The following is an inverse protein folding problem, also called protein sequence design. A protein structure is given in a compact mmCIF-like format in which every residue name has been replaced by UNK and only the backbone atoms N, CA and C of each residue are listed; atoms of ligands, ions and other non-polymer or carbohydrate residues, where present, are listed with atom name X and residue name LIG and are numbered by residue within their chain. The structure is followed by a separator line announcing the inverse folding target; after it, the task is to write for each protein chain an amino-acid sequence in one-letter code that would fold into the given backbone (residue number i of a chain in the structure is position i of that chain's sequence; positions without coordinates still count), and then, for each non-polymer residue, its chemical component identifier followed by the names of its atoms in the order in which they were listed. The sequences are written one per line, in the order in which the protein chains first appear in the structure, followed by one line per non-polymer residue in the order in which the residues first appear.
data_IF_660725681215
#
_entry.id   IF_660725681215
#
_cell.length_a   1.000
_cell.length_b   1.000
_cell.length_c   1.000
_cell.angle_alpha   90.00
_cell.angle_beta   90.00
_cell.angle_gamma   90.00
#
_symmetry.space_group_name_H-M   'P 1'
#
loop_
_entity.id
_entity.type
_entity.pdbx_description
1 polymer ?
#
# COMPACT_ATOMS: atom_id res chain seq x y z
N UNK A 1 -15.96 -21.60 -13.35
CA UNK A 1 -15.50 -20.66 -14.39
C UNK A 1 -14.24 -20.26 -13.00
N UNK A 2 -13.09 -20.39 -13.01
CA UNK A 2 -12.04 -19.15 -12.17
C UNK A 2 -12.15 -18.39 -12.53
N UNK A 3 -12.76 -17.32 -11.94
CA UNK A 3 -12.18 -15.98 -12.13
C UNK A 3 -10.98 -16.19 -11.11
N UNK A 4 -10.15 -16.14 -11.93
CA UNK A 4 -8.41 -15.51 -11.60
C UNK A 4 -8.81 -13.97 -11.05
N UNK A 5 -8.87 -13.57 -9.60
CA UNK A 5 -8.72 -13.05 -9.03
C UNK A 5 -7.35 -12.17 -8.96
N UNK A 6 -6.61 -11.46 -10.54
CA UNK A 6 -5.92 -10.88 -10.23
C UNK A 6 -6.05 -10.03 -9.50
N UNK A 7 -5.95 -10.59 -8.14
CA UNK A 7 -5.90 -9.30 -7.65
C UNK A 7 -4.71 -8.27 -8.06
N UNK A 8 -5.02 -7.01 -8.40
CA UNK A 8 -3.84 -5.81 -8.74
C UNK A 8 -3.31 -5.85 -7.49
N UNK A 9 -2.25 -6.62 -6.79
CA UNK A 9 -1.57 -6.32 -5.99
C UNK A 9 -0.89 -4.53 -6.75
N UNK A 10 -1.34 -3.66 -6.48
CA UNK A 10 -1.23 -2.63 -6.68
C UNK A 10 -0.06 -2.20 -4.87
N UNK A 11 1.26 -2.38 -6.15
CA UNK A 11 2.17 -1.97 -5.15
C UNK A 11 2.59 -0.48 -5.19
N UNK A 12 1.71 -0.38 -4.12
CA UNK A 12 1.91 1.21 -3.61
C UNK A 12 3.34 1.70 -2.98
N UNK A 13 4.00 2.60 -3.46
CA UNK A 13 5.57 2.93 -3.03
C UNK A 13 5.33 4.10 -2.02
N UNK A 14 6.67 3.85 -0.86
CA UNK A 14 6.53 4.82 0.14
C UNK A 14 7.43 5.86 -0.68
N UNK A 15 7.43 7.29 -0.52
CA UNK A 15 7.83 8.43 -0.72
C UNK A 15 8.85 8.78 -0.17
N UNK A 16 9.02 7.88 1.38
CA UNK A 16 10.28 8.80 2.48
C UNK A 16 11.43 7.79 1.76
N UNK A 17 11.20 6.49 1.78
CA UNK A 17 12.10 5.19 1.39
C UNK A 17 12.38 4.80 0.35
N UNK A 18 11.35 4.98 -0.34
CA UNK A 18 11.01 3.90 -1.80
C UNK A 18 10.58 2.64 -1.13
N UNK A 19 10.50 1.94 -0.47
CA UNK A 19 10.30 0.96 0.15
C UNK A 19 8.64 0.42 -0.17
N UNK A 20 8.12 -0.70 -0.26
CA UNK A 20 6.68 -0.85 -0.16
C UNK A 20 5.67 -0.70 0.95
N UNK A 21 4.57 -0.09 0.39
CA UNK A 21 3.84 0.15 1.10
C UNK A 21 2.52 -1.15 1.40
N UNK A 22 2.61 -1.29 2.81
CA UNK A 22 1.38 -2.34 2.55
C UNK A 22 0.13 -1.91 3.14
N UNK A 23 -0.87 -2.82 2.41
CA UNK A 23 -2.24 -2.41 2.99
C UNK A 23 -2.64 -3.16 3.92
N UNK A 24 -3.44 -2.60 5.53
CA UNK A 24 -3.39 -3.27 6.53
C UNK A 24 -4.85 -2.19 7.09
N UNK A 25 -5.63 -3.01 6.71
CA UNK A 25 -7.31 -2.52 7.83
C UNK A 25 -7.47 -1.25 6.73
N UNK A 26 -7.20 -1.22 5.48
CA UNK A 26 -7.81 0.36 4.30
C UNK A 26 -6.35 1.10 4.66
N UNK A 27 -5.48 1.15 5.56
CA UNK A 27 -4.83 2.01 5.34
C UNK A 27 -3.33 1.35 4.80
N UNK A 28 -2.74 2.54 4.54
CA UNK A 28 -0.92 2.10 3.78
C UNK A 28 -0.36 2.55 4.85
N UNK A 29 0.83 1.82 5.24
CA UNK A 29 1.89 1.58 6.01
C UNK A 29 3.27 0.94 5.19
N UNK A 30 4.21 1.35 5.34
CA UNK A 30 4.89 1.32 4.91
C UNK A 30 6.31 0.04 5.84
N UNK A 31 6.22 -0.96 5.48
CA UNK A 31 6.59 -1.94 5.99
C UNK A 31 8.96 -1.70 6.59
N UNK A 32 8.58 -0.92 5.95
CA UNK A 32 10.75 -0.90 6.12
C UNK A 32 10.59 0.28 6.85
N UNK A 33 10.31 1.34 6.41
CA UNK A 33 10.73 3.11 7.25
C UNK A 33 9.18 3.58 8.26
N UNK A 34 8.12 2.68 8.11
CA UNK A 34 6.67 2.80 9.04
C UNK A 34 6.64 3.95 8.70
N UNK A 35 6.84 5.01 7.73
CA UNK A 35 5.84 5.68 6.59
C UNK A 35 4.61 5.39 6.79
N UNK A 36 3.01 6.05 7.58
CA UNK A 36 1.40 6.01 7.28
C UNK A 36 1.52 7.12 6.53
N UNK A 37 1.09 7.29 5.29
CA UNK A 37 0.37 8.36 4.90
C UNK A 37 -1.02 8.74 5.31
N UNK A 38 -1.30 9.87 5.60
CA UNK A 38 -2.49 10.39 6.58
C UNK A 38 -3.46 10.12 5.22
N UNK A 39 -4.39 9.58 5.01
CA UNK A 39 -5.81 9.89 3.63
C UNK A 39 -6.18 11.15 3.55
N UNK A 40 -5.39 11.44 2.19
CA UNK A 40 -5.40 13.07 2.28
C UNK A 40 -6.93 13.28 2.25
N UNK A 41 -6.53 14.76 3.31
CA UNK A 41 -8.04 15.11 3.34
C UNK A 41 -7.37 16.42 2.71
N UNK A 42 -8.04 16.53 1.04
CA UNK A 42 -8.22 17.52 0.21
C UNK A 42 -9.15 17.01 -1.24
#
# INVERSE_FOLDING_TARGET
MAISQNATETTYRCPTCAGDLAVRYDSFECTDCGFTPRHGSD
#
